data_IF_253590276394
#
_entry.id   IF_253590276394
#
_cell.length_a   1.000
_cell.length_b   1.000
_cell.length_c   1.000
_cell.angle_alpha   90.00
_cell.angle_beta   90.00
_cell.angle_gamma   90.00
#
_symmetry.space_group_name_H-M   'P 1'
#
loop_
_entity.id
_entity.type
_entity.pdbx_description
1 polymer ?
#
# COMPACT_ATOMS: atom_id res chain seq x y z
N UNK A 1 4.75 -4.26 -8.07
CA UNK A 1 3.23 -3.30 -8.50
C UNK A 1 3.85 -2.04 -7.46
N UNK A 2 3.10 -1.44 -8.05
CA UNK A 2 2.88 0.11 -7.24
C UNK A 2 1.69 0.54 -6.34
N UNK A 3 1.92 0.94 -5.13
CA UNK A 3 0.26 1.18 -4.61
C UNK A 3 0.74 3.39 -4.83
N UNK A 4 -0.55 3.34 -5.60
CA UNK A 4 -0.62 4.91 -5.46
C UNK A 4 -0.73 5.72 -4.40
N UNK A 5 -0.45 6.89 -4.17
CA UNK A 5 -1.12 7.01 -2.53
C UNK A 5 -0.93 8.86 -3.46
N UNK A 6 -2.69 9.27 -2.73
CA UNK A 6 -2.45 10.64 -3.32
C UNK A 6 -3.10 11.45 -1.85
N UNK A 7 -2.64 12.47 -1.73
CA UNK A 7 -2.61 13.75 -1.07
C UNK A 7 -3.32 14.89 -0.96
N UNK A 8 -5.11 14.91 -0.88
CA UNK A 8 -6.04 15.77 -1.46
C UNK A 8 -5.85 17.55 -0.41
N UNK A 9 -5.34 16.72 0.68
CA UNK A 9 -4.60 17.89 1.53
C UNK A 9 -3.85 19.35 1.38
N UNK A 10 -4.44 20.72 1.61
CA UNK A 10 -3.13 21.61 1.26
C UNK A 10 -1.49 21.55 2.17
N UNK A 11 -1.46 20.65 2.70
CA UNK A 11 0.30 20.46 3.25
C UNK A 11 0.07 19.17 3.17
N UNK A 12 2.06 19.01 2.82
CA UNK A 12 2.22 17.32 3.32
C UNK A 12 2.39 16.58 4.23
N UNK A 13 1.91 15.46 3.68
CA UNK A 13 1.82 14.51 4.63
C UNK A 13 2.79 13.02 4.57
N UNK A 14 3.01 12.25 5.59
CA UNK A 14 3.88 11.21 5.57
C UNK A 14 2.39 9.76 6.09
N UNK A 15 2.83 9.09 4.85
CA UNK A 15 2.02 7.70 5.07
C UNK A 15 2.72 6.96 5.47
N UNK A 16 1.85 5.44 5.85
CA UNK A 16 2.67 4.41 6.43
C UNK A 16 1.45 3.60 6.03
N UNK A 17 2.54 2.44 4.84
CA UNK A 17 1.89 1.52 4.65
C UNK A 17 2.39 0.33 4.80
N UNK A 18 1.35 -0.48 5.07
CA UNK A 18 1.70 -1.84 5.68
C UNK A 18 0.76 -2.99 4.84
N UNK A 19 1.33 -4.00 4.18
CA UNK A 19 1.03 -5.17 3.22
C UNK A 19 0.25 -6.19 4.53
N UNK A 20 -0.60 -6.28 3.47
CA UNK A 20 -1.27 -7.63 4.01
C UNK A 20 -1.17 -8.87 3.42
N UNK A 21 -0.42 -9.54 3.21
CA UNK A 21 -0.63 -10.79 2.36
C UNK A 21 -1.00 -11.90 2.87
N UNK A 22 -1.99 -12.78 2.19
CA UNK A 22 -2.58 -13.77 2.22
C UNK A 22 -1.42 -15.11 2.51
N UNK A 23 -2.08 -16.10 3.44
CA UNK A 23 -1.40 -17.47 3.57
C UNK A 23 -0.75 -17.50 2.21
N UNK A 24 0.79 -18.09 2.10
CA UNK A 24 1.44 -18.19 0.81
C UNK A 24 1.79 -17.42 0.22
N UNK A 25 1.89 -16.32 0.34
CA UNK A 25 2.69 -15.06 -0.54
C UNK A 25 2.90 -13.83 0.49
N UNK A 26 3.92 -13.87 0.43
CA UNK A 26 4.93 -12.48 0.53
C UNK A 26 5.34 -11.57 -0.04
N UNK A 27 5.42 -10.07 0.91
CA UNK A 27 5.21 -8.78 -0.02
C UNK A 27 6.72 -8.50 0.55
N UNK A 28 7.72 -7.71 -0.23
CA UNK A 28 8.93 -6.68 -0.18
C UNK A 28 8.43 -5.66 -0.52
N UNK A 29 8.92 -4.18 -0.26
CA UNK A 29 9.85 -5.20 1.46
C UNK A 29 8.66 -4.99 2.45
N UNK A 30 9.32 -5.53 3.78
CA UNK A 30 8.87 -6.92 4.57
C UNK A 30 8.29 -5.33 5.58
N UNK A 31 7.23 -6.01 5.92
CA UNK A 31 6.28 -4.76 7.12
C UNK A 31 6.24 -3.59 5.90
N UNK A 32 6.05 -2.34 7.11
CA UNK A 32 5.75 -0.74 6.84
C UNK A 32 6.66 -0.13 6.05
N UNK A 33 6.10 0.21 5.05
CA UNK A 33 7.12 1.56 4.16
C UNK A 33 6.24 3.10 4.68
N UNK A 34 6.82 3.73 4.56
CA UNK A 34 6.91 5.53 5.00
C UNK A 34 6.82 6.06 3.58
N UNK A 35 5.87 6.75 3.26
CA UNK A 35 6.19 7.91 2.04
C UNK A 35 5.39 8.71 2.27
N UNK A 36 6.49 10.11 1.93
CA UNK A 36 5.67 11.71 1.79
C UNK A 36 5.19 11.78 0.72
N UNK A 37 4.01 12.27 0.48
CA UNK A 37 3.13 13.05 -0.33
C UNK A 37 3.12 14.22 0.10
N UNK A 38 3.17 14.95 -1.29
CA UNK A 38 3.11 16.45 -1.44
C UNK A 38 1.52 16.92 -0.83
N UNK A 39 1.57 18.22 -0.59
CA UNK A 39 0.27 18.70 -1.37
C UNK A 39 -0.61 18.39 -2.43
N UNK A 40 -1.91 18.68 -2.51
CA UNK A 40 -2.43 18.39 -3.91
C UNK A 40 -1.81 17.01 -4.84
N UNK A 41 -1.02 16.36 -4.06
CA UNK A 41 0.00 15.51 -4.79
C UNK A 41 0.29 13.81 -4.61
N UNK A 42 0.95 13.09 -5.55
CA UNK A 42 0.65 11.74 -5.72
C UNK A 42 2.07 10.98 -5.50
N UNK A 43 2.17 9.51 -4.59
CA UNK A 43 3.55 8.92 -4.53
C UNK A 43 3.44 7.79 -4.93
N UNK A 44 4.30 6.91 -5.87
CA UNK A 44 3.93 5.63 -5.93
C UNK A 44 5.03 4.83 -4.71
N UNK A 45 4.55 3.85 -4.24
CA UNK A 45 4.89 3.45 -3.56
C UNK A 45 5.29 1.73 -4.04
N UNK A 46 6.35 1.12 -4.44
CA UNK A 46 6.90 0.02 -5.33
C UNK A 46 6.68 -1.56 -3.96
N UNK A 47 5.57 -2.41 -4.49
CA UNK A 47 6.14 -3.93 -4.03
C UNK A 47 6.76 -4.71 -4.60
N UNK A 48 6.86 -5.99 -4.27
CA UNK A 48 7.36 -6.86 -4.74
C UNK A 48 5.92 -8.03 -3.93
N UNK A 49 5.39 -8.97 -4.84
CA UNK A 49 4.36 -9.75 -4.14
C UNK A 49 4.46 -11.05 -4.81
N UNK A 50 5.06 -12.20 -4.01
CA UNK A 50 5.77 -13.73 -3.98
C UNK A 50 5.12 -14.69 -3.59
N UNK A 51 4.35 -15.52 -4.18
CA UNK A 51 3.59 -16.75 -3.84
C UNK A 51 5.12 -17.80 -3.91
N UNK A 52 4.81 -18.68 -2.49
CA UNK A 52 5.47 -19.82 -2.54
C UNK A 52 4.93 -20.68 -3.43
N UNK A 53 5.81 -21.79 -3.32
CA UNK A 53 5.39 -23.15 -3.85
C UNK A 53 3.67 -23.70 -3.05
N UNK A 54 3.44 -23.19 -1.82
CA UNK A 54 2.33 -23.94 -1.36
C UNK A 54 1.11 -23.19 -2.35
N UNK A 55 1.31 -22.02 -2.55
CA UNK A 55 -0.04 -21.22 -3.57
C UNK A 55 -0.47 -22.38 -4.91
N UNK A 56 -1.55 -22.72 -5.03
CA UNK A 56 -1.66 -23.46 -6.39
C UNK A 56 -2.01 -22.46 -7.58
N UNK A 57 -1.84 -22.96 -8.40
CA UNK A 57 -1.25 -22.21 -9.95
C UNK A 57 -3.19 -21.99 -9.94
N UNK A 58 -3.08 -20.85 -10.50
CA UNK A 58 -4.47 -19.67 -10.78
C UNK A 58 -5.47 -19.41 -9.39
N UNK A 59 -4.75 -19.55 -8.22
CA UNK A 59 -5.18 -18.85 -7.25
C UNK A 59 -5.07 -17.26 -7.09
N UNK A 60 -6.23 -16.72 -7.26
CA UNK A 60 -6.52 -15.53 -7.41
C UNK A 60 -6.58 -14.91 -5.12
N UNK A 61 -5.75 -13.87 -4.87
CA UNK A 61 -6.26 -13.52 -3.77
C UNK A 61 -6.56 -11.60 -3.78
N UNK A 62 -7.45 -11.32 -3.18
CA UNK A 62 -7.64 -9.61 -3.05
C UNK A 62 -6.03 -9.67 -2.08
N UNK A 63 -5.28 -8.44 -2.78
CA UNK A 63 -4.57 -7.72 -2.40
C UNK A 63 -5.22 -6.75 -1.42
N UNK A 64 -4.13 -6.77 0.17
CA UNK A 64 -4.98 -6.40 1.16
C UNK A 64 -3.27 -5.22 1.57
N UNK A 65 -3.92 -4.12 1.84
CA UNK A 65 -2.65 -2.77 2.36
C UNK A 65 -3.82 -2.07 2.89
N UNK A 66 -3.23 -1.73 4.11
CA UNK A 66 -3.87 -0.52 5.16
C UNK A 66 -2.82 0.62 5.71
N UNK A 67 -3.46 1.69 5.55
CA UNK A 67 -2.39 3.00 5.33
C UNK A 67 -2.61 3.88 6.78
N UNK A 68 -2.13 4.72 7.70
CA UNK A 68 -2.41 5.28 8.42
C UNK A 68 -1.51 6.59 8.52
N UNK A 69 -1.51 7.36 8.87
CA UNK A 69 -0.80 8.73 8.78
C UNK A 69 -0.44 8.62 9.61
N UNK A 70 0.98 9.59 9.80
CA UNK A 70 1.70 9.78 11.08
C UNK A 70 1.75 10.15 12.74
N UNK A 71 0.06 10.63 12.63
CA UNK A 71 -0.12 10.84 14.21
C UNK A 71 -1.43 9.66 14.55
N UNK A 72 -1.17 8.37 13.67
CA UNK A 72 -1.86 7.20 14.20
C UNK A 72 -3.45 7.01 13.24
N UNK A 73 -3.88 8.14 12.38
CA UNK A 73 -4.78 8.57 11.89
C UNK A 73 -5.42 7.27 11.20
N UNK A 74 -6.00 6.40 10.91
CA UNK A 74 -6.42 6.18 9.72
C UNK A 74 -7.02 6.95 8.66
N UNK A 75 -6.09 6.32 7.70
CA UNK A 75 -6.08 7.58 6.49
C UNK A 75 -7.43 7.14 5.74
N UNK A 76 -8.44 8.61 5.61
CA UNK A 76 -9.60 8.91 5.13
C UNK A 76 -10.39 8.38 3.75
N UNK A 77 -11.32 7.75 3.81
CA UNK A 77 -10.91 7.16 2.32
C UNK A 77 -10.89 7.90 0.90
N UNK A 78 -10.80 9.55 1.35
CA UNK A 78 -10.54 10.35 0.37
C UNK A 78 -9.22 10.33 -0.10
N UNK A 79 -7.98 9.62 0.63
CA UNK A 79 -7.20 8.95 -0.62
C UNK A 79 -7.48 7.34 -0.89
N UNK A 80 -7.55 7.48 -1.92
CA UNK A 80 -7.98 6.78 -3.11
C UNK A 80 -6.77 5.79 -3.06
N UNK A 81 -6.59 4.81 -2.78
CA UNK A 81 -5.75 3.51 -3.13
C UNK A 81 -6.16 2.84 -4.40
N UNK A 82 -5.24 3.30 -5.78
CA UNK A 82 -5.75 2.92 -6.76
C UNK A 82 -4.43 1.73 -6.90
N UNK A 83 -5.19 0.87 -7.27
CA UNK A 83 -4.01 -0.33 -7.50
C UNK A 83 -4.41 0.00 -9.17
N UNK A 84 -2.86 -0.12 -9.60
CA UNK A 84 -2.86 0.27 -11.28
C UNK A 84 -2.32 -1.46 -11.40
N UNK A 85 -2.95 -1.97 -12.66
CA UNK A 85 -2.69 -3.28 -13.09
C UNK A 85 -1.59 -3.70 -13.84
#
# INVERSE_FOLDING_TARGET
MTVDVYNFTGSARHVTIIPRPAPGWSVRPRGASRARVSAQGRTGVGFTVTADRSVPRRTDHRLAFTAALDDGSEVPASVALVHVK
#
